data_IF_950264399919
#
_entry.id   IF_950264399919
#
_cell.length_a   1.000
_cell.length_b   1.000
_cell.length_c   1.000
_cell.angle_alpha   90.00
_cell.angle_beta   90.00
_cell.angle_gamma   90.00
#
_symmetry.space_group_name_H-M   'P 1'
#
loop_
_entity.id
_entity.type
_entity.pdbx_description
1 polymer ?
#
# COMPACT_ATOMS: atom_id res chain seq x y z
N UNK A 1 -3.05 11.30 -6.81
CA UNK A 1 -2.15 10.11 -7.20
C UNK A 1 -2.76 8.94 -6.61
N UNK A 2 -2.63 7.53 -7.29
CA UNK A 2 -2.89 6.23 -7.11
C UNK A 2 -1.58 5.67 -7.26
N UNK A 3 -1.01 4.63 -6.48
CA UNK A 3 -0.04 3.93 -5.61
C UNK A 3 -0.38 2.65 -5.79
N UNK A 4 0.27 1.69 -6.29
CA UNK A 4 0.26 0.56 -6.12
C UNK A 4 1.60 0.12 -5.76
N UNK A 5 1.87 -0.78 -4.45
CA UNK A 5 2.81 -1.70 -4.00
C UNK A 5 2.99 -3.14 -4.08
N UNK A 6 3.04 -4.05 -4.84
CA UNK A 6 3.17 -5.29 -5.02
C UNK A 6 4.16 -5.75 -3.88
N UNK A 7 3.58 -7.41 -2.81
CA UNK A 7 4.85 -7.10 -1.47
C UNK A 7 4.26 -6.21 -0.39
N UNK A 8 3.16 -5.94 -0.79
CA UNK A 8 2.71 -4.57 0.53
C UNK A 8 2.46 -5.13 1.85
N UNK A 9 2.73 -6.35 1.98
CA UNK A 9 2.33 -7.24 3.36
C UNK A 9 3.99 -7.77 3.46
N UNK A 10 4.79 -7.43 2.83
CA UNK A 10 6.41 -7.89 3.17
C UNK A 10 7.03 -6.56 3.75
N UNK A 11 8.10 -7.34 4.78
CA UNK A 11 8.94 -5.97 5.52
C UNK A 11 9.07 -4.40 4.93
N UNK A 12 9.78 -4.78 3.50
CA UNK A 12 9.76 -3.77 2.89
C UNK A 12 8.47 -2.73 2.22
N UNK A 13 7.94 -3.57 1.69
CA UNK A 13 6.86 -2.87 0.96
C UNK A 13 5.70 -1.98 2.56
N UNK A 14 5.88 -3.05 3.84
CA UNK A 14 5.21 -2.16 4.84
C UNK A 14 6.00 -0.81 5.31
N UNK A 15 7.01 -1.10 5.27
CA UNK A 15 7.59 0.31 5.79
C UNK A 15 7.80 1.04 4.40
N UNK A 16 7.44 1.00 3.01
CA UNK A 16 7.53 2.09 2.20
C UNK A 16 5.93 2.77 2.57
N UNK A 17 5.22 1.18 2.80
CA UNK A 17 3.68 1.81 2.38
C UNK A 17 3.77 3.31 3.92
N UNK A 18 4.33 2.73 5.03
CA UNK A 18 4.20 3.54 6.29
C UNK A 18 4.83 4.94 6.09
N UNK A 19 5.58 5.28 5.29
CA UNK A 19 6.43 6.17 5.04
C UNK A 19 5.69 6.90 3.87
N UNK A 20 5.14 6.54 2.92
CA UNK A 20 3.77 7.70 1.90
C UNK A 20 3.07 7.73 2.32
N UNK A 21 2.41 7.10 3.82
CA UNK A 21 1.44 7.69 4.26
C UNK A 21 1.84 8.83 5.42
N UNK A 22 2.67 8.50 5.90
CA UNK A 22 2.76 10.15 6.53
C UNK A 22 3.32 10.98 5.74
N UNK A 23 3.68 11.08 4.69
CA UNK A 23 4.17 12.01 4.26
C UNK A 23 2.91 12.90 3.48
N UNK A 24 1.66 11.82 3.00
CA UNK A 24 0.54 11.97 2.25
C UNK A 24 0.89 12.52 1.09
N UNK A 25 2.63 11.97 0.10
CA UNK A 25 2.54 13.38 -1.33
C UNK A 25 3.71 12.19 -1.43
N UNK A 26 3.67 11.97 -3.32
CA UNK A 26 4.91 11.60 -3.70
C UNK A 26 5.35 12.71 -4.90
N UNK A 27 6.74 12.93 -4.89
CA UNK A 27 6.68 14.23 -6.29
C UNK A 27 6.34 15.34 -6.18
N UNK A 28 5.76 15.31 -5.16
CA UNK A 28 4.87 17.15 -5.05
C UNK A 28 3.28 16.65 -5.26
N UNK A 29 2.83 15.61 -5.45
CA UNK A 29 1.26 14.71 -5.78
C UNK A 29 1.12 14.23 -4.35
N UNK A 30 -0.49 14.76 -4.55
CA UNK A 30 -1.11 13.92 -2.94
C UNK A 30 -1.35 12.09 -3.26
N UNK A 31 -0.96 11.58 -2.41
CA UNK A 31 -1.18 10.56 -2.57
C UNK A 31 -3.30 10.14 -1.84
N UNK A 32 -3.97 9.79 -3.06
CA UNK A 32 -5.14 9.98 -2.66
C UNK A 32 -5.24 8.29 -2.77
N UNK A 33 -5.39 7.19 -3.51
CA UNK A 33 -5.38 5.77 -3.05
C UNK A 33 -3.50 5.10 -2.92
N UNK A 34 -4.12 4.24 -1.62
CA UNK A 34 -2.41 3.24 -1.80
C UNK A 34 -3.24 1.57 -1.93
N UNK A 35 -2.76 0.93 -3.25
CA UNK A 35 -3.10 -0.28 -3.29
C UNK A 35 -1.97 -1.33 -2.57
N UNK A 36 -2.32 -1.93 -1.70
CA UNK A 36 -0.92 -2.69 -1.01
C UNK A 36 -1.23 -3.99 -1.72
N UNK A 37 -1.00 -4.85 -3.18
CA UNK A 37 -0.86 -5.89 -3.42
C UNK A 37 0.16 -7.30 -2.81
N UNK A 38 -0.50 -8.30 -1.79
CA UNK A 38 0.29 -9.52 -1.90
C UNK A 38 -0.34 -10.88 -1.77
N UNK A 39 0.13 -11.58 -1.64
CA UNK A 39 -0.64 -12.63 -1.02
C UNK A 39 -1.11 -13.13 0.46
N UNK A 40 -0.36 -12.03 1.02
CA UNK A 40 -0.76 -12.08 2.69
C UNK A 40 -1.40 -10.85 2.50
N UNK A 41 -2.49 -10.12 3.63
CA UNK A 41 -3.05 -9.22 3.85
C UNK A 41 -1.64 -8.23 4.30
N UNK A 42 -2.13 -6.87 4.28
CA UNK A 42 -1.42 -5.78 4.86
C UNK A 42 -1.38 -5.81 6.03
N UNK A 43 -0.65 -5.16 6.70
CA UNK A 43 -0.87 -4.40 8.00
C UNK A 43 -2.18 -3.88 8.59
N UNK A 44 -2.80 -4.10 9.61
CA UNK A 44 -3.77 -3.96 10.48
C UNK A 44 -3.75 -2.14 10.42
N UNK A 45 -2.82 -1.82 11.07
CA UNK A 45 -2.71 -0.39 11.29
C UNK A 45 -2.48 0.18 9.60
N UNK A 46 -2.08 -0.34 8.73
CA UNK A 46 -1.74 0.42 7.25
C UNK A 46 -3.59 0.64 6.64
N UNK A 47 -3.92 -0.51 6.93
CA UNK A 47 -5.38 -0.87 6.38
C UNK A 47 -6.30 0.08 6.78
N UNK A 48 -6.50 0.11 8.22
CA UNK A 48 -7.00 1.72 8.80
C UNK A 48 -7.12 2.76 8.28
N UNK A 49 -6.37 3.36 7.34
CA UNK A 49 -6.21 4.25 6.73
C UNK A 49 -6.90 4.42 5.63
N UNK A 50 -7.82 5.16 5.33
CA UNK A 50 -8.85 5.27 4.61
C UNK A 50 -8.62 5.07 2.66
N UNK A 51 -7.20 5.61 2.83
CA UNK A 51 -6.78 5.91 1.45
C UNK A 51 -5.82 4.28 1.36
N UNK A 52 -5.92 3.61 2.24
CA UNK A 52 -5.21 2.42 2.01
C UNK A 52 -6.05 1.03 1.27
N UNK A 53 -6.04 0.31 0.70
CA UNK A 53 -6.56 -0.77 -0.29
C UNK A 53 -5.92 -2.02 -0.10
N UNK A 54 -5.91 -3.11 0.43
CA UNK A 54 -5.20 -4.29 0.24
C UNK A 54 -5.92 -5.50 -0.20
N UNK A 55 -4.79 -5.67 -1.10
CA UNK A 55 -5.59 -6.86 -2.23
C UNK A 55 -4.91 -8.01 -1.67
N UNK A 56 -5.57 -9.33 -1.24
CA UNK A 56 -4.88 -10.57 -0.98
C UNK A 56 -5.43 -11.24 -2.02
N UNK A 57 -3.99 -12.42 -2.86
CA UNK A 57 -4.11 -13.09 -4.11
C UNK A 57 -3.03 -13.63 -4.30
N UNK A 58 -3.35 -14.39 -5.17
CA UNK A 58 -1.97 -14.52 -6.54
C UNK A 58 -1.36 -13.20 -7.59
N UNK A 59 -0.54 -12.69 -7.38
CA UNK A 59 -0.37 -11.75 -7.85
C UNK A 59 -0.18 -12.13 -9.41
N UNK A 60 0.10 -13.23 -9.84
CA UNK A 60 0.12 -13.33 -11.29
C UNK A 60 -1.28 -13.49 -12.14
N UNK A 61 -2.59 -13.67 -10.97
CA UNK A 61 -4.20 -14.02 -11.51
C UNK A 61 -4.68 -12.99 -12.02
N UNK A 62 -4.91 -13.21 -13.04
CA UNK A 62 -5.53 -11.98 -13.96
C UNK A 62 -6.34 -12.13 -15.39
#
# INVERSE_FOLDING_TARGET
>A
MKLLITGGAGFVGTRLARRLLERGTLAGRRIESLVLADQAAAQPDLIADARVQSRVGPLLAH
#
